data_IF_634278728674
#
_entry.id   IF_634278728674
#
_cell.length_a   1.000
_cell.length_b   1.000
_cell.length_c   1.000
_cell.angle_alpha   90.00
_cell.angle_beta   90.00
_cell.angle_gamma   90.00
#
_symmetry.space_group_name_H-M   'P 1'
#
loop_
_entity.id
_entity.type
_entity.pdbx_description
1 polymer ?
#
# COMPACT_ATOMS: atom_id res chain seq x y z
N UNK A 1 -1.79 9.81 -12.01
CA UNK A 1 -1.49 9.86 -10.85
C UNK A 1 -2.37 8.35 -10.39
N UNK A 2 -1.54 7.90 -9.41
CA UNK A 2 -2.04 6.78 -8.07
C UNK A 2 -3.49 7.13 -7.46
N UNK A 3 -4.56 5.90 -7.85
CA UNK A 3 -5.68 6.57 -7.31
C UNK A 3 -5.81 5.48 -5.55
N UNK A 4 -5.28 6.26 -4.69
CA UNK A 4 -5.28 6.04 -3.34
C UNK A 4 -6.12 6.04 -2.70
N UNK A 5 -8.02 6.41 -3.44
CA UNK A 5 -9.14 6.42 -2.51
C UNK A 5 -9.53 4.70 -2.63
N UNK A 6 -8.59 3.76 -3.19
CA UNK A 6 -8.87 2.27 -2.87
C UNK A 6 -8.51 1.51 -1.58
N UNK A 7 -7.78 2.53 -0.47
CA UNK A 7 -7.16 2.23 0.68
C UNK A 7 -8.44 2.61 1.36
N UNK A 8 -9.17 3.58 1.11
CA UNK A 8 -10.63 4.11 1.84
C UNK A 8 -11.23 2.67 2.39
N UNK A 9 -11.41 2.50 3.47
CA UNK A 9 -12.44 1.21 3.55
C UNK A 9 -14.04 1.82 4.29
N UNK A 10 -14.70 1.59 3.62
CA UNK A 10 -16.30 2.21 3.50
C UNK A 10 -17.15 1.47 5.36
N UNK A 11 -16.18 2.49 6.34
CA UNK A 11 -16.80 2.00 7.57
C UNK A 11 -15.76 2.48 8.80
N UNK A 12 -14.55 3.35 8.35
CA UNK A 12 -13.92 3.31 9.66
C UNK A 12 -12.37 4.78 9.21
N UNK A 13 -12.62 5.71 8.87
CA UNK A 13 -12.04 6.72 8.36
C UNK A 13 -10.37 6.77 8.67
N UNK A 14 -10.35 6.38 10.32
CA UNK A 14 -9.05 6.53 11.21
C UNK A 14 -8.31 5.61 10.92
N UNK A 15 -8.70 4.31 10.61
CA UNK A 15 -7.74 3.23 10.18
C UNK A 15 -7.36 3.59 9.01
N UNK A 16 -7.99 3.60 7.55
CA UNK A 16 -7.87 4.03 6.42
C UNK A 16 -6.74 4.52 6.34
N UNK A 17 -6.47 5.89 7.19
CA UNK A 17 -5.10 6.86 6.89
C UNK A 17 -3.93 6.27 7.43
N UNK A 18 -4.27 5.59 8.54
CA UNK A 18 -3.14 4.75 9.42
C UNK A 18 -2.46 3.45 8.36
N UNK A 19 -3.01 3.04 7.48
CA UNK A 19 -2.65 1.92 7.11
C UNK A 19 -2.09 2.74 5.85
N UNK A 20 -2.55 3.84 5.39
CA UNK A 20 -1.91 4.24 3.90
C UNK A 20 -0.59 5.32 3.95
N UNK A 21 -0.41 5.76 5.75
CA UNK A 21 0.30 6.09 6.05
C UNK A 21 1.75 5.18 6.72
N UNK A 22 1.38 4.07 6.72
CA UNK A 22 2.23 3.01 6.75
C UNK A 22 2.57 2.71 5.68
N UNK A 23 1.95 2.59 4.65
CA UNK A 23 2.37 1.86 3.51
C UNK A 23 3.52 2.72 2.95
N UNK A 24 2.68 4.06 2.83
CA UNK A 24 4.02 4.84 2.29
C UNK A 24 5.07 5.21 2.98
N UNK A 25 5.48 5.39 4.06
CA UNK A 25 6.65 5.70 5.02
C UNK A 25 7.06 4.27 4.63
N UNK A 26 7.17 3.24 4.57
CA UNK A 26 7.24 1.95 3.96
C UNK A 26 8.39 1.96 2.48
N UNK A 27 7.06 2.37 1.62
CA UNK A 27 8.04 2.49 0.25
C UNK A 27 8.85 3.86 0.25
N UNK A 28 8.73 4.98 1.01
CA UNK A 28 9.58 5.96 0.67
C UNK A 28 10.98 5.49 1.52
N UNK A 29 11.04 5.06 2.35
CA UNK A 29 12.13 4.32 3.50
C UNK A 29 13.17 3.30 2.71
N UNK A 30 12.12 2.05 2.39
CA UNK A 30 13.20 0.92 1.56
C UNK A 30 13.34 1.17 -0.09
N UNK A 31 12.20 1.96 -0.97
CA UNK A 31 12.89 2.29 -2.38
C UNK A 31 12.00 3.92 -2.37
N UNK A 32 12.72 4.91 -2.24
CA UNK A 32 12.87 6.14 -2.04
C UNK A 32 12.94 7.00 -3.60
N UNK A 33 12.76 6.33 -4.51
CA UNK A 33 12.90 6.36 -5.90
C UNK A 33 11.70 5.89 -6.52
N UNK A 34 10.88 4.42 -5.74
CA UNK A 34 9.87 3.83 -6.65
C UNK A 34 8.55 4.81 -6.69
N UNK A 35 8.26 4.71 -7.51
CA UNK A 35 6.64 5.02 -8.12
C UNK A 35 5.86 4.17 -8.15
N UNK A 36 4.93 3.94 -7.34
CA UNK A 36 3.86 3.25 -7.31
C UNK A 36 2.70 2.57 -8.27
N UNK A 37 2.88 2.00 -8.68
CA UNK A 37 2.48 1.80 -10.45
C UNK A 37 0.63 1.67 -10.52
N UNK A 38 0.54 0.68 -9.35
CA UNK A 38 -0.77 0.12 -9.32
C UNK A 38 -0.75 -0.56 -7.21
N UNK A 39 -2.16 0.03 -7.32
CA UNK A 39 -2.70 -0.62 -5.67
C UNK A 39 -4.00 -1.47 -6.03
N UNK A 40 -3.67 -2.96 -5.00
CA UNK A 40 -4.64 -3.59 -5.08
C UNK A 40 -4.85 -4.04 -3.80
N UNK A 41 -6.57 -3.96 -3.55
CA UNK A 41 -6.87 -4.99 -2.40
C UNK A 41 -7.51 -5.96 -2.92
N UNK A 42 -7.05 -7.41 -2.42
CA UNK A 42 -7.65 -8.89 -2.32
C UNK A 42 -7.97 -9.16 -0.80
N UNK A 43 -9.38 -9.41 -0.27
CA UNK A 43 -9.78 -9.45 0.67
C UNK A 43 -9.70 -8.44 1.92
N UNK A 44 -8.66 -9.33 2.90
CA UNK A 44 -7.36 -8.78 3.66
C UNK A 44 -5.97 -8.43 3.59
N UNK A 45 -5.59 -7.83 2.96
CA UNK A 45 -4.70 -7.69 2.08
C UNK A 45 -4.70 -6.27 0.79
N UNK A 46 -3.22 -5.69 0.98
CA UNK A 46 -2.89 -4.81 -0.07
C UNK A 46 -1.70 -5.30 -1.03
N UNK A 47 -1.78 -5.57 -2.14
CA UNK A 47 -0.96 -5.46 -3.27
C UNK A 47 -0.35 -4.54 -3.86
N UNK A 48 1.13 -3.90 -3.43
CA UNK A 48 1.71 -2.54 -4.42
C UNK A 48 2.30 -3.15 -5.66
N UNK A 49 2.03 -2.48 -7.12
CA UNK A 49 2.96 -2.60 -7.86
C UNK A 49 3.83 -1.40 -7.73
N UNK A 50 4.89 -1.66 -7.57
CA UNK A 50 5.61 -0.63 -8.19
C UNK A 50 6.08 -0.51 -9.60
N UNK A 51 6.63 0.24 -10.46
CA UNK A 51 7.29 0.86 -11.31
C UNK A 51 8.06 0.25 -11.92
N UNK A 52 9.24 0.17 -10.79
CA UNK A 52 10.50 -0.73 -10.42
C UNK A 52 10.17 -2.15 -11.23
N UNK A 53 8.97 -2.73 -11.59
CA UNK A 53 8.92 -4.21 -11.02
C UNK A 53 8.63 -4.67 -9.97
N UNK A 54 8.57 -4.05 -9.10
CA UNK A 54 8.50 -5.17 -7.97
C UNK A 54 7.24 -4.94 -6.79
N UNK A 55 6.50 -5.95 -6.27
CA UNK A 55 5.67 -5.84 -6.22
C UNK A 55 5.77 -6.51 -4.58
N UNK A 56 4.45 -5.47 -3.44
CA UNK A 56 4.69 -5.25 -2.24
C UNK A 56 3.71 -5.99 -1.76
N UNK A 57 3.47 -6.71 -0.41
CA UNK A 57 2.34 -7.53 0.17
C UNK A 57 2.01 -6.58 1.55
N UNK A 58 0.72 -6.16 1.84
CA UNK A 58 0.95 -5.59 2.82
C UNK A 58 -0.43 -6.48 3.44
N UNK A 59 -0.57 -6.40 4.71
CA UNK A 59 -1.84 -6.91 5.56
C UNK A 59 -2.92 -5.87 5.72
N UNK A 60 -3.97 -6.41 5.74
CA UNK A 60 -4.88 -5.27 6.20
C UNK A 60 -4.90 -4.43 7.23
N UNK A 61 -3.85 -4.72 8.02
CA UNK A 61 -3.45 -3.54 9.17
C UNK A 61 -2.51 -2.11 8.70
N UNK A 62 -1.91 -2.78 7.45
CA UNK A 62 -0.55 -1.87 6.64
C UNK A 62 0.54 -2.45 6.81
N UNK A 63 0.69 -3.39 7.55
CA UNK A 63 1.84 -3.81 7.90
C UNK A 63 2.86 -4.89 6.70
N UNK A 64 3.86 -4.50 6.05
CA UNK A 64 4.59 -5.79 5.49
C UNK A 64 4.73 -7.16 5.39
N UNK A 65 4.07 -8.00 4.75
CA UNK A 65 4.26 -9.27 5.25
C UNK A 65 5.25 -10.07 3.81
N UNK A 66 5.27 -9.25 2.76
CA UNK A 66 6.16 -10.13 1.85
C UNK A 66 6.22 -9.33 0.39
N UNK A 67 8.02 -9.53 -0.03
CA UNK A 67 7.82 -8.68 -1.36
C UNK A 67 8.11 -9.36 -2.39
N UNK A 68 7.28 -9.30 -3.46
CA UNK A 68 7.61 -10.50 -4.61
C UNK A 68 8.20 -9.49 -6.23
#
# INVERSE_FOLDING_TARGET
MINWNIIRNTGREASSNKIRKSIVSFITRHHPCSVVSSIEKKYNAYKIHLMSGICLVFDADGRFVKMN
#
